data_IF_790707991177
#
_entry.id   IF_790707991177
#
_cell.length_a   1.000
_cell.length_b   1.000
_cell.length_c   1.000
_cell.angle_alpha   90.00
_cell.angle_beta   90.00
_cell.angle_gamma   90.00
#
_symmetry.space_group_name_H-M   'P 1'
#
loop_
_entity.id
_entity.type
_entity.pdbx_description
1 polymer ?
#
# COMPACT_ATOMS: atom_id res chain seq x y z
N UNK A 1 40.35 8.38 15.08
CA UNK A 1 39.32 8.74 15.56
C UNK A 1 38.45 7.11 15.47
N UNK A 2 38.29 6.46 16.37
CA UNK A 2 37.14 5.71 16.21
C UNK A 2 35.62 5.73 16.46
N UNK A 3 34.93 5.50 15.38
CA UNK A 3 33.69 5.49 15.61
C UNK A 3 32.83 4.51 15.44
N UNK A 4 32.86 3.86 17.21
CA UNK A 4 31.56 2.92 17.37
C UNK A 4 30.15 3.29 16.93
N UNK A 5 29.60 2.75 15.95
CA UNK A 5 28.18 2.54 15.20
C UNK A 5 27.72 2.01 16.28
N UNK A 6 26.72 2.68 17.35
CA UNK A 6 25.88 2.18 17.98
C UNK A 6 24.52 1.14 17.02
N UNK A 7 24.49 -0.47 17.09
CA UNK A 7 23.66 -0.89 16.53
C UNK A 7 22.19 -0.58 16.82
N UNK A 8 21.11 0.14 15.57
CA UNK A 8 20.06 0.55 15.76
C UNK A 8 19.10 -0.15 16.21
N UNK A 9 18.34 -0.08 17.71
CA UNK A 9 17.58 -0.92 18.52
C UNK A 9 15.89 -1.08 17.56
N UNK A 10 15.74 -0.51 16.23
CA UNK A 10 14.74 -0.34 15.52
C UNK A 10 14.05 -1.80 15.54
N UNK A 11 15.16 -2.32 14.58
CA UNK A 11 14.40 -3.83 14.25
C UNK A 11 14.15 -4.51 15.29
N UNK A 12 14.23 -4.59 16.56
CA UNK A 12 13.35 -5.32 17.88
C UNK A 12 11.73 -4.71 18.11
N UNK A 13 11.72 -3.53 17.69
CA UNK A 13 10.63 -2.58 17.61
C UNK A 13 9.58 -3.48 16.64
N UNK A 14 10.22 -4.02 15.57
CA UNK A 14 9.25 -4.56 14.16
C UNK A 14 8.74 -5.78 15.07
N UNK A 15 9.56 -6.85 15.67
CA UNK A 15 9.57 -8.07 16.11
C UNK A 15 8.80 -8.10 17.28
N UNK A 16 8.56 -6.94 18.16
CA UNK A 16 7.72 -6.62 19.77
C UNK A 16 6.31 -6.62 18.38
N UNK A 17 6.31 -5.45 17.87
CA UNK A 17 4.85 -4.98 17.00
C UNK A 17 4.45 -6.21 16.43
N UNK A 18 5.15 -7.58 15.57
CA UNK A 18 4.59 -8.60 14.72
C UNK A 18 4.08 -9.25 16.15
N UNK A 19 4.96 -9.42 17.07
CA UNK A 19 4.11 -10.27 18.66
C UNK A 19 3.07 -10.21 18.87
N UNK A 20 2.80 -8.39 19.13
CA UNK A 20 1.61 -8.30 19.74
C UNK A 20 0.08 -8.21 18.69
N UNK A 21 0.34 -7.90 17.47
CA UNK A 21 -0.26 -8.07 16.08
C UNK A 21 -1.09 -9.78 16.16
N UNK A 22 0.17 -10.60 16.61
CA UNK A 22 -0.71 -12.14 16.70
C UNK A 22 -1.61 -12.43 17.69
N UNK A 23 -1.87 -11.31 18.68
CA UNK A 23 -2.28 -11.66 19.94
C UNK A 23 -3.71 -10.87 20.21
N UNK A 24 -4.23 -9.63 19.20
CA UNK A 24 -5.23 -9.32 18.66
C UNK A 24 -5.99 -9.37 17.46
N UNK A 25 -6.00 -10.50 17.13
CA UNK A 25 -6.14 -11.36 16.06
C UNK A 25 -7.39 -12.21 16.66
N UNK A 26 -7.79 -12.72 17.77
CA UNK A 26 -8.49 -13.36 18.63
C UNK A 26 -9.40 -12.66 18.74
N UNK A 27 -9.73 -11.90 18.84
CA UNK A 27 -11.10 -10.62 19.30
C UNK A 27 -11.17 -9.63 18.59
N UNK A 28 -12.42 -9.89 17.65
CA UNK A 28 -12.94 -9.01 16.28
C UNK A 28 -13.96 -9.03 16.11
N UNK A 29 -15.15 -9.21 16.64
CA UNK A 29 -16.78 -8.85 16.20
C UNK A 29 -16.68 -7.42 15.69
N UNK A 30 -17.24 -7.55 14.71
CA UNK A 30 -17.84 -5.80 15.01
C UNK A 30 -18.68 -5.13 13.59
N UNK A 31 -19.95 -5.61 13.32
CA UNK A 31 -20.77 -5.31 12.43
C UNK A 31 -21.48 -3.80 12.04
N UNK A 32 -21.33 -3.64 10.74
CA UNK A 32 -21.92 -2.70 10.27
C UNK A 32 -22.99 -2.90 9.18
N UNK A 33 -24.48 -3.04 9.89
CA UNK A 33 -25.28 -2.74 8.37
C UNK A 33 -25.17 -1.68 8.25
N UNK A 34 -25.54 -1.37 6.76
CA UNK A 34 -26.08 0.45 6.23
C UNK A 34 -27.61 -0.50 5.62
N UNK A 35 -28.21 0.83 5.93
CA UNK A 35 -29.80 0.52 5.05
C UNK A 35 -30.08 0.96 4.24
N UNK A 36 -31.13 0.11 3.47
CA UNK A 36 -31.74 1.13 2.35
C UNK A 36 -32.18 2.20 1.79
N UNK A 37 -31.90 2.96 1.14
CA UNK A 37 -32.75 3.86 0.65
C UNK A 37 -32.54 4.01 -0.44
N UNK A 38 -33.79 3.65 -0.81
CA UNK A 38 -34.83 3.55 -2.35
C UNK A 38 -35.29 4.95 -2.14
N UNK A 39 -34.76 5.76 -3.57
CA UNK A 39 -35.73 6.82 -3.63
C UNK A 39 -35.77 7.54 -5.24
N UNK A 40 -36.21 7.19 -5.92
CA UNK A 40 -37.00 7.59 -7.26
C UNK A 40 -36.84 9.23 -7.26
N UNK A 41 -36.48 9.43 -8.29
CA UNK A 41 -36.93 10.56 -8.77
C UNK A 41 -36.57 10.99 -10.31
N UNK A 42 -37.83 11.57 -11.02
CA UNK A 42 -38.06 11.82 -12.40
C UNK A 42 -38.30 13.33 -12.55
N UNK A 43 -37.32 13.49 -13.60
CA UNK A 43 -37.48 14.98 -13.89
C UNK A 43 -38.61 16.55 -12.76
N UNK A 44 -38.01 17.27 -13.89
CA UNK A 44 -38.22 18.78 -14.11
C UNK A 44 -37.04 19.95 -14.78
N UNK A 45 -37.05 20.83 -15.58
CA UNK A 45 -36.53 21.73 -15.87
C UNK A 45 -36.17 22.88 -14.92
N UNK A 46 -35.25 23.42 -14.46
CA UNK A 46 -35.17 25.17 -15.23
C UNK A 46 -34.34 26.35 -14.37
N UNK A 47 -33.20 26.88 -15.03
CA UNK A 47 -33.20 27.76 -14.62
C UNK A 47 -31.40 28.30 -13.56
N UNK A 48 -30.72 28.49 -14.03
CA UNK A 48 -29.72 29.68 -13.22
C UNK A 48 -29.96 29.56 -12.00
N UNK A 49 -28.68 28.91 -11.07
CA UNK A 49 -27.99 29.20 -10.61
C UNK A 49 -26.63 28.63 -10.20
N UNK A 50 -25.65 29.36 -9.85
CA UNK A 50 -24.15 29.20 -9.26
C UNK A 50 -24.17 27.33 -8.99
N UNK A 51 -23.78 26.45 -9.40
CA UNK A 51 -23.59 25.30 -9.40
C UNK A 51 -22.74 25.07 -8.51
N UNK A 52 -22.57 24.96 -6.88
CA UNK A 52 -21.50 24.00 -6.14
C UNK A 52 -20.99 22.83 -7.32
N UNK A 53 -19.93 22.85 -7.72
CA UNK A 53 -19.60 21.76 -8.37
C UNK A 53 -19.37 21.00 -7.33
N UNK A 54 -20.12 19.97 -7.59
CA UNK A 54 -20.45 18.84 -6.87
C UNK A 54 -18.69 17.95 -6.99
N UNK A 55 -17.80 18.15 -6.80
CA UNK A 55 -16.56 17.11 -6.37
C UNK A 55 -17.41 15.89 -5.99
N UNK A 56 -17.66 15.16 -7.17
CA UNK A 56 -17.82 13.68 -7.02
C UNK A 56 -16.44 13.12 -6.25
N UNK A 57 -16.47 13.65 -4.57
CA UNK A 57 -15.18 12.78 -4.46
C UNK A 57 -15.15 11.13 -5.03
N UNK A 58 -14.09 11.42 -5.85
CA UNK A 58 -13.68 9.85 -6.63
C UNK A 58 -13.98 8.44 -6.00
N UNK A 59 -15.01 7.89 -6.26
CA UNK A 59 -15.34 6.47 -5.74
C UNK A 59 -13.94 5.49 -5.96
N UNK A 60 -13.01 6.14 -6.25
CA UNK A 60 -11.63 5.28 -6.29
C UNK A 60 -11.52 4.38 -5.23
N UNK A 61 -10.78 3.40 -5.27
CA UNK A 61 -9.84 2.27 -4.45
C UNK A 61 -9.23 2.93 -3.33
N UNK A 62 -8.35 4.06 -4.23
CA UNK A 62 -7.84 4.64 -3.39
C UNK A 62 -8.41 5.70 -2.17
N UNK A 63 -9.47 6.10 -2.94
CA UNK A 63 -10.49 6.74 -1.62
C UNK A 63 -11.04 6.16 -0.46
N UNK A 64 -11.31 4.76 -0.50
CA UNK A 64 -11.54 4.39 -0.03
C UNK A 64 -10.74 3.78 1.03
N UNK A 65 -9.91 3.65 0.97
CA UNK A 65 -8.50 2.78 1.40
C UNK A 65 -8.12 4.25 2.17
N UNK A 66 -8.38 5.32 2.16
CA UNK A 66 -7.94 6.71 2.90
C UNK A 66 -6.68 7.07 2.17
N UNK A 67 -6.64 6.59 0.94
CA UNK A 67 -5.80 7.53 -0.10
C UNK A 67 -4.25 7.39 0.17
N UNK A 68 -3.44 8.25 -0.22
CA UNK A 68 -1.94 7.68 0.38
C UNK A 68 -1.37 7.74 1.81
N UNK A 69 -2.01 8.35 2.64
CA UNK A 69 -1.89 8.28 3.97
C UNK A 69 -2.57 6.87 4.66
N UNK A 70 -3.89 6.89 4.02
CA UNK A 70 -3.95 5.63 4.93
C UNK A 70 -4.16 3.89 3.93
N UNK A 71 -3.04 4.21 2.57
CA UNK A 71 -2.18 3.07 1.93
C UNK A 71 -0.89 2.71 3.17
N UNK A 72 -0.41 4.40 3.17
CA UNK A 72 1.02 4.32 3.90
C UNK A 72 0.58 3.79 5.47
N UNK A 73 -0.36 3.69 5.92
CA UNK A 73 -0.47 3.20 7.16
C UNK A 73 -0.92 1.63 7.12
N UNK A 74 -1.56 1.35 5.95
CA UNK A 74 -1.98 0.11 6.23
C UNK A 74 -0.54 -0.39 5.90
N UNK A 75 0.28 -0.36 5.06
CA UNK A 75 1.58 -0.38 4.37
C UNK A 75 2.37 -0.98 5.70
N UNK A 76 2.80 0.14 6.37
CA UNK A 76 3.58 0.24 7.57
C UNK A 76 3.31 -0.60 8.69
N UNK A 77 1.46 -0.56 8.82
CA UNK A 77 0.87 -1.89 9.96
C UNK A 77 0.93 -3.12 10.02
N UNK A 78 0.96 -3.38 9.14
CA UNK A 78 -0.13 -4.39 8.37
C UNK A 78 1.17 -5.31 7.57
N UNK A 79 1.41 -4.52 6.34
CA UNK A 79 1.83 -4.98 5.07
C UNK A 79 3.77 -5.58 4.85
N UNK A 80 4.29 -4.69 5.54
CA UNK A 80 5.21 -4.44 5.57
C UNK A 80 6.12 -5.55 6.76
N UNK A 81 5.70 -5.55 7.96
CA UNK A 81 5.82 -6.36 8.98
C UNK A 81 5.86 -7.87 8.79
N UNK A 82 4.86 -8.06 7.79
CA UNK A 82 4.75 -9.47 7.19
C UNK A 82 5.34 -9.74 6.25
N UNK A 83 5.76 -8.69 4.96
CA UNK A 83 6.77 -8.75 4.29
C UNK A 83 8.14 -9.28 5.15
N UNK A 84 8.51 -8.72 5.48
CA UNK A 84 10.00 -8.70 6.60
C UNK A 84 10.41 -10.09 7.54
N UNK A 85 8.80 -10.38 7.61
CA UNK A 85 9.05 -12.11 8.32
C UNK A 85 8.83 -13.24 7.59
N UNK A 86 8.94 -12.95 6.19
CA UNK A 86 8.57 -13.65 5.20
C UNK A 86 10.49 -14.07 4.49
N UNK A 87 10.87 -15.41 5.10
CA UNK A 87 12.16 -15.50 5.08
C UNK A 87 12.44 -15.43 3.11
N UNK A 88 11.72 -15.69 2.00
CA UNK A 88 12.08 -15.44 0.84
C UNK A 88 12.33 -13.99 0.55
N UNK A 89 11.19 -13.40 1.22
CA UNK A 89 11.04 -11.58 0.61
C UNK A 89 12.12 -11.16 1.61
N UNK A 90 12.67 -11.28 2.85
CA UNK A 90 13.32 -10.62 3.11
C UNK A 90 14.59 -10.53 2.85
N UNK A 91 15.38 -11.31 2.14
CA UNK A 91 16.73 -11.42 1.51
C UNK A 91 17.20 -10.68 0.46
N UNK A 92 16.20 -10.06 -0.22
CA UNK A 92 16.17 -9.08 -0.76
C UNK A 92 16.15 -7.88 -0.21
N UNK A 93 15.89 -7.42 0.82
CA UNK A 93 15.95 -5.98 1.72
C UNK A 93 17.02 -6.16 2.32
N UNK A 94 18.79 -7.09 2.58
CA UNK A 94 19.46 -6.54 3.36
C UNK A 94 20.52 -6.47 2.73
N UNK A 95 20.85 -5.42 1.45
CA UNK A 95 21.41 -3.90 1.34
C UNK A 95 20.71 -3.23 0.39
N UNK A 96 19.88 -2.46 1.22
CA UNK A 96 19.51 -1.05 0.62
C UNK A 96 19.97 0.06 0.49
N UNK A 97 20.08 0.89 -0.28
CA UNK A 97 20.74 1.97 -0.53
C UNK A 97 19.99 3.13 -0.81
N UNK A 98 18.21 3.06 -0.20
CA UNK A 98 17.61 3.69 0.12
C UNK A 98 17.21 3.53 1.28
N UNK A 99 16.63 4.17 1.93
CA UNK A 99 15.75 3.70 3.55
C UNK A 99 14.33 2.90 3.71
N UNK A 100 13.96 2.15 4.36
CA UNK A 100 12.58 1.60 4.15
C UNK A 100 11.71 2.53 4.55
N UNK A 101 11.53 3.83 5.11
CA UNK A 101 10.85 4.46 5.06
C UNK A 101 10.52 4.86 3.81
N UNK A 102 11.62 5.46 3.00
CA UNK A 102 11.09 6.01 1.37
C UNK A 102 10.63 5.27 1.06
N UNK A 103 11.26 3.55 0.99
CA UNK A 103 10.72 2.73 0.10
C UNK A 103 9.30 2.58 0.35
N UNK A 104 8.67 2.87 1.09
CA UNK A 104 7.27 2.40 1.98
C UNK A 104 6.41 3.60 1.57
N UNK A 105 7.27 4.86 1.61
CA UNK A 105 6.40 6.13 1.41
C UNK A 105 6.71 5.52 -0.41
N UNK A 106 7.44 5.67 -1.56
CA UNK A 106 7.43 5.64 -2.54
C UNK A 106 6.55 4.49 -3.09
N UNK A 107 6.17 3.36 -2.51
CA UNK A 107 5.50 2.35 -2.85
C UNK A 107 3.94 2.51 -2.40
N UNK A 108 3.55 3.18 -1.60
CA UNK A 108 2.25 4.35 -1.24
C UNK A 108 1.91 4.79 -1.94
N UNK A 109 2.34 5.73 -2.33
CA UNK A 109 2.30 6.95 -3.54
C UNK A 109 2.14 6.16 -4.88
N UNK A 110 2.70 5.36 -5.28
CA UNK A 110 2.90 4.23 -6.59
C UNK A 110 1.05 3.12 -6.14
N UNK A 111 1.18 2.51 -5.21
CA UNK A 111 -0.59 2.30 -4.80
C UNK A 111 -1.50 2.97 -5.07
N UNK A 112 -1.39 4.56 -4.09
CA UNK A 112 -2.46 5.54 -4.48
C UNK A 112 -2.46 5.93 -5.80
N UNK A 113 -1.71 6.04 -6.40
CA UNK A 113 -2.05 6.51 -8.37
C UNK A 113 -2.46 5.16 -8.63
N UNK A 114 -1.64 4.10 -8.80
CA UNK A 114 -2.34 3.06 -9.17
C UNK A 114 -4.03 2.36 -9.04
N UNK A 115 -4.60 3.03 -7.86
CA UNK A 115 -5.44 2.76 -7.53
C UNK A 115 -6.70 3.94 -7.62
N UNK A 116 -6.14 4.93 -8.50
CA UNK A 116 -7.03 5.87 -9.04
C UNK A 116 -7.18 7.22 -7.88
N UNK A 117 -6.02 6.89 -7.51
CA UNK A 117 -5.89 8.48 -6.15
C UNK A 117 -5.16 9.33 -6.70
N UNK A 118 -4.62 10.13 -6.23
CA UNK A 118 -4.03 11.43 -6.73
C UNK A 118 -2.41 11.81 -6.12
N UNK A 119 -1.86 10.90 -6.10
CA UNK A 119 -0.50 10.58 -5.85
C UNK A 119 0.55 10.85 -7.13
N UNK A 120 1.41 11.44 -7.35
CA UNK A 120 2.31 11.32 -8.41
C UNK A 120 2.95 10.42 -8.62
N UNK A 121 2.66 9.45 -9.04
CA UNK A 121 3.29 7.91 -9.58
C UNK A 121 4.77 7.80 -10.04
N UNK A 122 5.41 8.96 -10.55
CA UNK A 122 6.72 9.06 -11.20
C UNK A 122 7.34 10.45 -10.39
N UNK A 123 8.56 10.37 -9.83
CA UNK A 123 9.61 11.76 -9.87
C UNK A 123 8.61 12.50 -8.73
N UNK A 124 7.91 11.88 -7.75
CA UNK A 124 7.46 12.20 -6.52
C UNK A 124 8.58 12.06 -5.55
N UNK A 125 8.44 13.23 -4.52
CA UNK A 125 9.80 13.26 -3.28
C UNK A 125 9.08 13.35 -2.09
N UNK A 126 10.02 12.51 -1.50
CA UNK A 126 9.19 12.29 0.04
C UNK A 126 9.99 12.88 0.49
N UNK A 127 9.28 13.49 2.13
CA UNK A 127 9.98 14.15 3.43
C UNK A 127 11.10 14.42 3.00
N UNK A 128 11.86 13.26 3.26
CA UNK A 128 13.43 13.35 3.11
C UNK A 128 14.47 14.03 2.09
N UNK A 129 13.12 14.03 1.33
CA UNK A 129 13.65 14.81 -0.31
C UNK A 129 14.32 13.44 -1.62
N UNK A 130 13.91 12.15 -0.74
CA UNK A 130 14.26 10.87 -2.25
C UNK A 130 13.23 10.99 -3.61
N UNK A 131 14.10 11.02 -4.46
CA UNK A 131 13.32 11.36 -5.56
C UNK A 131 12.66 9.34 -6.04
N UNK A 132 10.90 9.29 -5.69
CA UNK A 132 10.53 7.92 -5.88
C UNK A 132 10.71 8.09 -7.03
N UNK A 133 11.09 6.60 -7.46
CA UNK A 133 11.91 6.25 -9.28
C UNK A 133 10.73 5.29 -9.56
N UNK A 134 10.27 5.82 -11.55
CA UNK A 134 8.87 5.29 -11.53
C UNK A 134 8.96 3.75 -12.67
N UNK A 135 10.27 3.31 -12.76
CA UNK A 135 10.37 2.24 -13.35
C UNK A 135 10.77 1.09 -12.82
N UNK A 136 9.82 0.20 -12.70
CA UNK A 136 10.11 -0.81 -12.06
C UNK A 136 10.86 -1.92 -12.64
N UNK A 137 11.19 -2.00 -13.77
CA UNK A 137 12.54 -2.70 -14.38
C UNK A 137 14.01 -2.10 -13.90
N UNK A 138 14.27 -0.69 -14.50
CA UNK A 138 15.08 0.07 -13.67
C UNK A 138 15.50 -0.17 -11.75
N UNK A 139 14.59 -0.21 -11.37
CA UNK A 139 14.44 -0.43 -10.07
C UNK A 139 14.97 -1.84 -9.10
N UNK A 140 14.35 -2.51 -10.16
CA UNK A 140 14.63 -4.00 -9.64
C UNK A 140 15.98 -4.63 -10.54
N UNK A 141 16.47 -4.16 -11.35
CA UNK A 141 17.24 -4.91 -12.20
C UNK A 141 18.54 -5.32 -11.11
N UNK A 142 19.00 -6.52 -11.61
CA UNK A 142 20.08 -7.34 -10.90
C UNK A 142 19.70 -7.95 -9.48
N UNK A 143 18.30 -7.91 -9.53
CA UNK A 143 17.90 -8.66 -8.08
C UNK A 143 17.95 -10.05 -8.14
N UNK A 144 17.57 -10.26 -9.32
CA UNK A 144 17.48 -12.06 -9.91
C UNK A 144 15.87 -12.46 -8.92
N UNK A 145 14.78 -12.05 -8.87
CA UNK A 145 13.59 -11.78 -8.45
C UNK A 145 12.64 -12.28 -9.39
N UNK A 146 12.64 -14.15 -8.84
CA UNK A 146 11.66 -15.17 -9.36
C UNK A 146 10.43 -15.12 -9.61
N UNK A 147 9.64 -15.20 -10.82
CA UNK A 147 8.01 -14.77 -10.77
C UNK A 147 7.54 -15.58 -9.42
N UNK A 148 7.98 -16.52 -8.63
CA UNK A 148 7.29 -17.01 -7.35
C UNK A 148 7.29 -16.20 -6.24
N UNK A 149 8.53 -15.35 -6.28
CA UNK A 149 8.61 -14.54 -4.90
C UNK A 149 7.41 -13.28 -5.12
N UNK A 150 7.20 -12.98 -6.45
CA UNK A 150 6.55 -11.68 -6.76
C UNK A 150 5.34 -12.20 -6.32
N UNK A 151 4.64 -13.28 -6.48
CA UNK A 151 3.54 -14.53 -6.61
C UNK A 151 3.42 -14.56 -4.95
N UNK A 152 4.10 -14.52 -3.93
CA UNK A 152 4.48 -14.81 -2.66
C UNK A 152 4.36 -13.45 -2.08
N UNK A 153 5.09 -12.46 -2.56
CA UNK A 153 4.49 -11.08 -1.96
C UNK A 153 2.91 -10.33 -2.01
N UNK A 154 2.70 -11.00 -3.55
CA UNK A 154 1.12 -10.35 -3.35
C UNK A 154 0.16 -11.40 -3.07
N UNK A 155 0.81 -12.33 -2.30
CA UNK A 155 -0.25 -13.53 -1.73
C UNK A 155 0.36 -12.89 -0.05
N UNK A 156 1.38 -12.26 0.13
CA UNK A 156 0.96 -11.82 1.56
C UNK A 156 0.61 -10.53 1.65
N UNK A 157 0.53 -9.32 0.99
CA UNK A 157 0.00 -8.62 0.91
C UNK A 157 -2.10 -8.52 0.88
N UNK A 158 -2.59 -9.11 -0.03
CA UNK A 158 -3.66 -10.06 -0.10
C UNK A 158 -4.02 -10.34 1.73
N UNK A 159 -3.67 -10.83 2.01
CA UNK A 159 -3.42 -11.79 3.26
C UNK A 159 -3.74 -10.54 4.38
N UNK A 160 -2.72 -9.55 4.67
CA UNK A 160 -2.71 -8.98 5.15
C UNK A 160 -3.70 -7.55 5.58
N UNK A 161 -3.79 -7.02 3.91
CA UNK A 161 -5.19 -6.44 3.72
C UNK A 161 -6.80 -6.94 4.20
N UNK A 162 -6.86 -8.30 3.96
CA UNK A 162 -8.45 -8.45 4.46
C UNK A 162 -7.91 -8.74 5.93
N UNK A 163 -7.01 -8.68 6.70
CA UNK A 163 -6.76 -8.66 8.22
C UNK A 163 -6.68 -7.07 8.58
N UNK A 164 -6.66 -6.32 7.55
CA UNK A 164 -6.60 -4.84 8.14
C UNK A 164 -8.49 -4.63 7.59
N UNK A 165 -9.11 -5.45 7.32
CA UNK A 165 -10.31 -5.31 6.67
C UNK A 165 -11.04 -4.33 5.68
N UNK A 166 -9.77 -4.75 4.66
CA UNK A 166 -10.09 -4.32 2.99
C UNK A 166 -11.51 -4.84 2.76
N UNK A 167 -12.10 -4.49 1.67
CA UNK A 167 -12.79 -4.92 1.25
C UNK A 167 -12.80 -5.96 0.13
N UNK A 168 -13.08 -7.45 -0.12
CA UNK A 168 -12.94 -8.30 -1.23
C UNK A 168 -12.29 -7.35 -2.45
N UNK A 169 -13.50 -6.57 -2.81
CA UNK A 169 -13.35 -5.72 -4.29
C UNK A 169 -12.08 -5.31 -4.16
N UNK A 170 -12.03 -4.54 -3.32
CA UNK A 170 -10.44 -3.62 -3.33
C UNK A 170 -9.00 -4.31 -2.96
N UNK A 171 -9.05 -5.46 -1.89
CA UNK A 171 -8.30 -6.64 -1.98
C UNK A 171 -8.05 -7.00 -4.05
N UNK A 172 -8.97 -7.38 -4.43
CA UNK A 172 -9.37 -7.47 -6.13
C UNK A 172 -8.67 -6.43 -6.77
N UNK A 173 -8.23 -5.37 -6.56
CA UNK A 173 -7.85 -4.09 -7.26
C UNK A 173 -6.62 -4.27 -6.96
N UNK A 174 -6.09 -3.80 -5.77
CA UNK A 174 -4.62 -3.81 -4.74
C UNK A 174 -3.79 -5.11 -5.77
N UNK A 175 -4.33 -6.45 -5.84
CA UNK A 175 -3.59 -7.15 -6.00
C UNK A 175 -3.68 -7.08 -7.87
N UNK A 176 -4.64 -6.98 -8.47
CA UNK A 176 -4.47 -6.21 -10.25
C UNK A 176 -3.64 -4.93 -10.43
N UNK A 177 -3.36 -4.06 -9.27
CA UNK A 177 -2.30 -2.96 -9.34
C UNK A 177 -1.13 -3.65 -9.33
N UNK A 178 -1.09 -4.53 -8.68
CA UNK A 178 0.45 -5.07 -8.24
C UNK A 178 0.87 -6.31 -9.54
N UNK A 179 -0.13 -7.29 -9.58
CA UNK A 179 0.04 -7.62 -11.46
C UNK A 179 0.64 -6.97 -12.39
N UNK A 180 0.09 -5.40 -11.97
CA UNK A 180 0.69 -4.65 -13.44
C UNK A 180 1.74 -4.43 -13.30
N UNK A 181 2.64 -4.72 -12.55
CA UNK A 181 3.86 -4.07 -12.37
C UNK A 181 4.83 -5.74 -12.18
N UNK A 182 4.09 -6.70 -12.25
CA UNK A 182 4.84 -7.79 -12.79
C UNK A 182 6.25 -8.44 -13.83
N UNK A 183 5.29 -8.03 -14.87
CA UNK A 183 6.14 -8.08 -15.75
C UNK A 183 7.91 -7.32 -15.74
N UNK A 184 7.98 -5.89 -15.12
CA UNK A 184 8.88 -5.12 -14.65
C UNK A 184 9.76 -5.53 -13.43
N UNK A 185 9.23 -6.11 -12.45
CA UNK A 185 10.10 -6.93 -11.56
C UNK A 185 10.50 -8.28 -12.09
N UNK A 186 9.65 -8.66 -12.44
CA UNK A 186 10.55 -10.32 -12.75
C UNK A 186 11.60 -10.32 -13.66
N UNK A 187 12.94 -10.73 -12.98
CA UNK A 187 14.20 -10.76 -14.46
C UNK A 187 14.80 -12.48 -13.76
N UNK A 188 14.09 -13.21 -13.40
CA UNK A 188 15.03 -14.89 -13.03
C UNK A 188 13.65 -15.51 -13.24
#
# INVERSE_FOLDING_TARGET
>A
MTMTSKPSTEWIKYLAIALICALVAIDGIGSVMADTVKTTAQQTDDSTTDVPRLVIKSDSVASRLGGYHGILAFLHNFAVPALLADGEIVAFFGNLTITPDDIEQCFAMMLDHDLGGSSPHSGAVVESGHKCRGSMPKIHKGLNIPDRTISRFIQIVSEQAALAGVSKADIKAIVKALEQNRAGIRNK
#
